data_IF_102856895182
#
_entry.id   IF_102856895182
#
_cell.length_a   1.000
_cell.length_b   1.000
_cell.length_c   1.000
_cell.angle_alpha   90.00
_cell.angle_beta   90.00
_cell.angle_gamma   90.00
#
_symmetry.space_group_name_H-M   'P 1'
#
loop_
_entity.id
_entity.type
_entity.pdbx_description
1 polymer ?
#
# COMPACT_ATOMS: atom_id res chain seq x y z
N UNK A 1 -10.02 6.09 -6.05
CA UNK A 1 -8.74 6.75 -5.84
C UNK A 1 -9.08 8.26 -4.87
N UNK A 2 -8.22 8.54 -3.86
CA UNK A 2 -8.08 9.58 -2.98
C UNK A 2 -6.90 10.24 -2.84
N UNK A 3 -6.51 11.77 -2.58
CA UNK A 3 -5.42 12.14 -2.90
C UNK A 3 -5.41 13.86 -1.66
N UNK A 4 -5.06 14.13 -1.33
CA UNK A 4 -5.14 15.50 -0.77
C UNK A 4 -4.90 16.77 -1.66
N UNK A 5 -3.94 16.26 -2.88
CA UNK A 5 -4.10 16.98 -4.16
C UNK A 5 -4.97 16.52 -5.07
N UNK A 6 -5.98 17.60 -5.35
CA UNK A 6 -6.99 17.85 -6.48
C UNK A 6 -6.98 17.54 -7.56
N UNK A 7 -5.37 18.08 -8.26
CA UNK A 7 -5.42 17.77 -9.74
C UNK A 7 -4.82 16.64 -9.89
N UNK A 8 -4.36 15.40 -8.75
CA UNK A 8 -3.76 14.48 -9.31
C UNK A 8 -5.12 13.33 -8.67
N UNK A 9 -6.32 14.12 -7.98
CA UNK A 9 -7.47 13.08 -8.44
C UNK A 9 -7.92 13.82 -10.07
N UNK A 10 -8.11 14.76 -10.49
CA UNK A 10 -8.64 15.26 -11.70
C UNK A 10 -7.56 14.25 -12.66
N UNK A 11 -6.40 13.94 -12.94
CA UNK A 11 -5.84 13.38 -13.73
C UNK A 11 -6.00 11.68 -13.78
N UNK A 12 -6.40 10.86 -12.57
CA UNK A 12 -6.86 9.56 -12.76
C UNK A 12 -8.14 9.49 -13.19
N UNK A 13 -8.95 10.52 -12.32
CA UNK A 13 -11.02 10.44 -13.15
C UNK A 13 -10.76 10.51 -14.46
N UNK A 14 -10.01 11.40 -14.92
CA UNK A 14 -9.54 11.61 -16.64
C UNK A 14 -9.23 9.89 -17.43
N UNK A 15 -8.31 9.49 -16.70
CA UNK A 15 -8.19 7.96 -16.74
C UNK A 15 -9.25 7.06 -16.68
N UNK A 16 -10.08 7.30 -15.85
CA UNK A 16 -11.43 6.51 -15.76
C UNK A 16 -11.85 5.84 -14.45
N UNK A 17 -11.00 6.19 -13.38
CA UNK A 17 -10.83 6.00 -11.58
C UNK A 17 -12.28 6.61 -11.41
N UNK A 18 -12.52 5.72 -10.58
CA UNK A 18 -13.42 6.66 -9.61
C UNK A 18 -13.34 7.07 -8.27
N UNK A 19 -13.63 8.14 -7.76
CA UNK A 19 -12.93 8.75 -6.11
C UNK A 19 -14.13 8.67 -5.07
N UNK A 20 -13.44 8.79 -4.25
CA UNK A 20 -14.06 8.41 -2.77
C UNK A 20 -13.26 9.82 -2.10
N UNK A 21 -14.08 10.55 -0.90
CA UNK A 21 -13.65 11.32 0.03
C UNK A 21 -12.75 11.25 0.73
N UNK A 22 -12.59 9.85 1.27
CA UNK A 22 -12.30 9.38 2.72
C UNK A 22 -11.30 8.09 2.36
N UNK A 23 -9.97 7.33 2.93
CA UNK A 23 -9.78 6.14 2.79
C UNK A 23 -10.75 5.01 3.44
N UNK A 24 -11.67 5.80 4.37
CA UNK A 24 -12.81 4.70 5.14
C UNK A 24 -13.64 4.15 3.91
N UNK A 25 -14.04 5.66 3.21
CA UNK A 25 -15.15 4.91 1.73
C UNK A 25 -14.41 4.47 0.86
N UNK A 26 -13.17 4.59 0.42
CA UNK A 26 -12.86 3.43 -0.19
C UNK A 26 -12.69 2.38 0.24
N UNK A 27 -11.89 2.02 1.63
CA UNK A 27 -12.14 0.75 2.24
C UNK A 27 -13.50 -0.03 2.37
N UNK A 28 -15.28 0.76 2.33
CA UNK A 28 -16.06 0.57 1.83
C UNK A 28 -15.97 -0.52 0.73
N UNK A 29 -15.81 -0.32 0.07
CA UNK A 29 -15.68 -0.53 -1.98
C UNK A 29 -15.18 -1.33 -2.62
N UNK A 30 -13.94 -1.64 -1.62
CA UNK A 30 -12.27 -2.30 -2.22
C UNK A 30 -12.18 -3.16 -1.15
N UNK A 31 -11.67 -4.97 -2.05
CA UNK A 31 -11.13 -5.93 -0.95
C UNK A 31 -9.32 -5.41 -1.38
N UNK A 32 -8.84 -4.78 -1.89
CA UNK A 32 -7.64 -4.51 -1.75
C UNK A 32 -7.06 -3.42 -2.50
N UNK A 33 -6.46 -2.55 -1.40
CA UNK A 33 -6.48 -0.83 -1.13
C UNK A 33 -4.90 -1.18 -0.87
N UNK A 34 -4.17 0.07 -2.09
CA UNK A 34 -2.93 0.24 -2.10
C UNK A 34 -2.41 1.75 -1.81
N UNK A 35 -1.60 2.19 -0.58
CA UNK A 35 -1.30 3.01 -0.27
C UNK A 35 0.06 3.51 -0.99
N UNK A 36 0.54 5.12 -1.23
CA UNK A 36 1.69 5.50 -1.80
C UNK A 36 1.94 6.66 -1.18
N UNK A 37 2.26 6.78 0.39
CA UNK A 37 2.45 8.02 0.75
C UNK A 37 3.56 8.35 1.16
N UNK A 38 3.54 9.79 1.71
CA UNK A 38 4.93 10.20 1.48
C UNK A 38 6.13 9.63 3.35
N UNK A 39 5.02 9.26 4.26
CA UNK A 39 6.42 8.58 4.82
C UNK A 39 5.17 8.00 6.24
N UNK A 40 5.78 7.40 7.34
CA UNK A 40 5.55 6.32 8.51
C UNK A 40 4.00 7.40 9.43
N UNK A 41 4.13 8.30 9.03
CA UNK A 41 2.96 8.86 10.16
C UNK A 41 1.71 9.27 9.22
N UNK A 42 2.06 9.73 7.72
CA UNK A 42 0.63 9.56 6.85
C UNK A 42 0.07 8.30 6.52
N UNK A 43 1.03 7.65 6.40
CA UNK A 43 0.37 5.99 6.45
C UNK A 43 -0.36 5.51 7.83
N UNK A 44 -0.11 5.91 9.08
CA UNK A 44 -1.00 5.67 10.50
C UNK A 44 -1.53 5.92 10.29
N UNK A 45 -1.87 7.88 9.44
CA UNK A 45 -3.24 8.58 9.81
C UNK A 45 -4.32 7.52 8.67
N UNK A 46 -3.73 7.43 7.31
CA UNK A 46 -5.06 6.64 6.25
C UNK A 46 -5.17 5.48 6.70
N UNK A 47 -4.13 4.67 7.38
CA UNK A 47 -4.89 3.34 8.11
C UNK A 47 -5.62 2.93 9.14
N UNK A 48 -4.89 3.47 9.93
CA UNK A 48 -5.83 3.82 11.67
C UNK A 48 -6.49 5.27 12.16
N UNK A 49 -6.31 5.89 11.23
CA UNK A 49 -6.53 7.45 12.17
C UNK A 49 -8.37 7.49 11.91
N UNK A 50 -8.80 8.95 12.17
CA UNK A 50 -10.65 8.90 11.88
C UNK A 50 -10.40 9.01 10.28
N UNK A 51 -11.59 8.26 9.91
CA UNK A 51 -12.41 7.82 8.58
C UNK A 51 -11.11 7.09 8.06
N UNK A 52 -9.98 6.30 8.79
CA UNK A 52 -9.20 5.42 8.24
C UNK A 52 -9.39 4.39 7.40
N UNK A 53 -8.66 3.54 6.84
CA UNK A 53 -8.92 2.19 6.22
C UNK A 53 -9.51 1.32 7.27
N UNK A 54 -8.78 1.12 8.57
CA UNK A 54 -9.43 0.58 9.16
C UNK A 54 -10.99 0.60 9.63
N UNK A 55 -11.59 1.30 9.62
CA UNK A 55 -12.97 2.05 9.60
C UNK A 55 -13.82 1.53 8.80
N UNK A 56 -13.73 1.49 7.78
CA UNK A 56 -14.60 0.69 6.81
C UNK A 56 -14.33 -0.49 5.77
N UNK A 57 -12.88 -0.91 6.26
CA UNK A 57 -12.67 -2.13 5.58
C UNK A 57 -13.21 -3.57 6.35
N UNK A 58 -13.98 -4.17 5.39
CA UNK A 58 -14.55 -5.20 5.77
C UNK A 58 -13.16 -6.68 6.52
N UNK A 59 -13.43 -7.91 7.25
CA UNK A 59 -12.69 -8.84 7.44
C UNK A 59 -12.31 -9.48 5.56
N UNK A 60 -10.68 -9.41 5.42
CA UNK A 60 -10.58 -10.33 4.30
C UNK A 60 -9.93 -9.25 3.43
N UNK A 61 -10.42 -7.96 3.60
CA UNK A 61 -9.41 -6.74 3.14
C UNK A 61 -7.67 -6.68 3.20
N UNK A 62 -7.56 -6.70 1.98
CA UNK A 62 -6.26 -6.47 2.05
C UNK A 62 -5.28 -4.94 1.64
N UNK A 63 -4.61 -4.71 2.54
CA UNK A 63 -3.61 -3.24 2.44
C UNK A 63 -2.18 -3.51 1.97
N UNK A 64 -1.99 -2.78 0.43
CA UNK A 64 -0.95 -2.85 -0.32
C UNK A 64 0.04 -1.79 0.60
N UNK A 65 0.35 -1.50 1.65
CA UNK A 65 1.15 0.21 1.53
C UNK A 65 2.88 -0.24 0.61
N UNK A 66 3.31 0.59 -0.15
CA UNK A 66 3.77 1.32 -1.15
C UNK A 66 4.85 1.98 -0.94
N UNK A 67 4.47 2.67 0.16
CA UNK A 67 5.04 3.59 1.01
C UNK A 67 6.68 3.12 1.67
N UNK A 68 7.27 4.12 1.74
CA UNK A 68 8.82 4.00 2.75
C UNK A 68 8.74 4.56 3.81
N UNK A 69 8.63 3.78 4.54
CA UNK A 69 8.21 3.76 6.03
C UNK A 69 9.22 3.21 6.75
N UNK A 70 9.28 3.60 8.29
CA UNK A 70 10.09 2.36 9.04
C UNK A 70 9.55 1.21 9.16
N UNK A 71 10.20 0.06 9.48
CA UNK A 71 9.45 -1.15 9.40
C UNK A 71 8.89 -1.31 10.50
N UNK A 72 9.62 -0.70 11.90
CA UNK A 72 8.30 -0.97 13.21
C UNK A 72 7.16 -0.66 12.94
N UNK A 73 6.90 0.59 11.71
CA UNK A 73 5.44 1.46 11.73
C UNK A 73 4.14 0.20 10.58
N UNK A 74 5.22 -0.36 9.77
CA UNK A 74 4.58 -1.32 9.04
C UNK A 74 4.19 -2.46 10.03
N UNK A 75 4.64 -2.58 11.17
CA UNK A 75 4.51 -4.17 11.99
C UNK A 75 3.50 -3.46 12.80
N UNK A 76 3.19 -2.74 13.21
CA UNK A 76 2.46 -1.60 14.41
C UNK A 76 1.16 -1.08 13.76
N UNK A 77 0.96 -1.10 12.44
CA UNK A 77 -0.37 -0.89 11.22
C UNK A 77 -0.45 -1.98 11.24
N UNK A 78 0.39 -3.01 10.59
CA UNK A 78 -0.17 -4.30 10.18
C UNK A 78 -0.67 -5.04 11.67
N UNK A 79 -0.22 -5.19 13.14
CA UNK A 79 -0.96 -5.05 14.16
C UNK A 79 -2.41 -4.66 14.20
N UNK A 80 -2.16 -3.86 13.91
CA UNK A 80 -3.71 -2.97 14.44
C UNK A 80 -4.86 -3.29 13.47
N UNK A 81 -4.58 -3.32 12.36
CA UNK A 81 -5.45 -3.86 10.92
C UNK A 81 -5.77 -5.57 11.04
N UNK A 82 -4.45 -6.55 11.57
CA UNK A 82 -4.83 -7.43 11.63
C UNK A 82 -6.07 -8.35 12.56
N UNK A 83 -6.10 -7.20 13.54
CA UNK A 83 -7.16 -7.30 15.02
C UNK A 83 -8.40 -6.82 14.63
N UNK A 84 -8.74 -6.03 13.30
CA UNK A 84 -10.31 -6.47 12.38
C UNK A 84 -10.10 -7.49 11.34
N UNK A 85 -9.52 -8.26 11.21
CA UNK A 85 -9.25 -9.08 10.01
C UNK A 85 -8.90 -8.50 8.98
N UNK A 86 -8.01 -7.54 9.04
CA UNK A 86 -7.48 -6.95 7.73
C UNK A 86 -5.87 -7.17 7.78
N UNK A 87 -5.35 -7.85 6.39
CA UNK A 87 -4.07 -8.28 6.13
C UNK A 87 -3.03 -6.92 5.54
N UNK A 88 -2.21 -7.05 5.71
CA UNK A 88 -1.16 -5.92 4.91
C UNK A 88 -0.06 -6.04 4.96
N UNK A 89 0.61 -5.85 3.94
CA UNK A 89 2.00 -6.38 3.30
C UNK A 89 2.47 -4.91 2.76
N UNK A 90 3.96 -5.25 3.63
CA UNK A 90 4.82 -3.57 3.12
C UNK A 90 5.52 -3.98 2.00
N UNK A 91 4.98 -3.47 1.19
CA UNK A 91 5.77 -3.85 -0.29
C UNK A 91 5.92 -2.03 -0.91
N UNK A 92 7.59 -1.70 -0.37
CA UNK A 92 8.05 -0.29 -0.51
C UNK A 92 8.90 -0.75 -2.30
N UNK A 93 8.85 0.46 -2.35
CA UNK A 93 9.21 0.44 -4.44
C UNK A 93 10.58 0.93 -4.38
N UNK A 94 11.92 1.30 -5.70
CA UNK A 94 12.93 1.60 -5.77
C UNK A 94 12.61 1.82 -7.31
N UNK A 95 13.21 3.13 -7.82
CA UNK A 95 13.06 3.40 -9.13
C UNK A 95 12.94 4.64 -9.55
N UNK A 96 12.61 5.43 -8.41
CA UNK A 96 12.36 6.69 -8.56
C UNK A 96 10.61 7.09 -10.09
N UNK A 97 10.40 8.46 -10.01
CA UNK A 97 9.69 8.79 -11.03
C UNK A 97 9.99 8.47 -12.73
N UNK A 98 11.01 7.99 -12.74
CA UNK A 98 11.26 7.37 -14.42
C UNK A 98 10.60 5.81 -14.29
N UNK A 99 10.77 5.30 -13.69
CA UNK A 99 11.05 4.28 -13.25
C UNK A 99 9.02 3.52 -12.85
N UNK A 100 8.63 4.39 -12.61
CA UNK A 100 6.89 4.24 -12.07
C UNK A 100 6.27 4.57 -13.13
N UNK A 101 6.66 5.70 -14.34
CA UNK A 101 5.97 6.26 -15.34
C UNK A 101 5.93 5.18 -16.61
N UNK A 102 6.89 4.36 -16.45
CA UNK A 102 7.82 3.13 -17.51
C UNK A 102 6.77 1.72 -16.69
N UNK A 103 6.33 1.77 -15.70
CA UNK A 103 5.79 0.45 -15.30
C UNK A 103 6.96 -0.66 -14.67
N UNK A 104 8.22 -0.05 -14.41
CA UNK A 104 9.40 -0.92 -14.34
C UNK A 104 9.74 -0.48 -12.95
N UNK A 105 9.30 -0.56 -11.64
CA UNK A 105 9.30 -0.02 -10.15
C UNK A 105 10.14 -1.91 -10.08
N UNK A 106 10.89 -1.28 -8.81
CA UNK A 106 11.43 -2.75 -8.23
C UNK A 106 10.32 -2.50 -6.59
N UNK A 107 9.40 -3.92 -6.81
CA UNK A 107 8.95 -3.69 -4.98
C UNK A 107 9.85 -4.98 -4.34
N UNK A 108 9.94 -4.57 -3.13
CA UNK A 108 10.28 -5.61 -2.13
C UNK A 108 9.47 -5.74 -1.30
N UNK A 109 8.94 -6.76 -1.24
CA UNK A 109 7.65 -7.41 -0.27
C UNK A 109 7.66 -7.86 0.55
N UNK A 110 7.77 -7.34 2.19
CA UNK A 110 7.10 -8.09 3.45
C UNK A 110 5.48 -8.76 3.84
N UNK A 111 5.18 -9.99 4.52
CA UNK A 111 4.25 -10.04 4.77
C UNK A 111 4.07 -11.09 4.44
N UNK A 112 2.86 -12.19 4.60
CA UNK A 112 2.41 -13.13 4.36
C UNK A 112 2.51 -13.73 3.13
N UNK A 113 3.10 -14.51 2.77
CA UNK A 113 3.43 -15.31 1.62
C UNK A 113 2.44 -15.71 0.70
N UNK A 114 1.08 -16.20 1.31
CA UNK A 114 -0.23 -16.68 0.41
C UNK A 114 -0.90 -15.32 -0.25
N UNK A 115 -0.63 -14.12 0.75
CA UNK A 115 -1.11 -12.67 0.37
C UNK A 115 -0.43 -12.43 -0.84
N UNK A 116 0.84 -12.66 -0.87
CA UNK A 116 1.63 -12.49 -1.86
C UNK A 116 1.67 -12.72 -3.09
N UNK A 117 1.37 -14.20 -3.16
CA UNK A 117 1.46 -15.01 -4.44
C UNK A 117 -0.02 -14.80 -5.14
N UNK A 118 -1.22 -14.39 -3.91
CA UNK A 118 -2.47 -14.14 -4.33
C UNK A 118 -2.27 -12.58 -5.23
N UNK A 119 -1.79 -11.62 -4.40
CA UNK A 119 -1.37 -10.19 -5.21
C UNK A 119 0.05 -10.13 -6.64
N UNK A 120 0.46 -10.91 -6.31
CA UNK A 120 1.56 -10.48 -7.44
C UNK A 120 1.33 -10.12 -8.74
N UNK A 121 0.30 -10.46 -9.28
CA UNK A 121 -0.42 -10.17 -10.53
C UNK A 121 -0.49 -8.44 -10.67
N UNK A 122 -1.03 -7.89 -9.27
CA UNK A 122 -1.54 -6.68 -9.19
C UNK A 122 -0.12 -5.46 -8.86
N UNK A 123 0.69 -6.03 -7.86
CA UNK A 123 1.96 -5.56 -7.51
C UNK A 123 2.63 -5.61 -9.33
N UNK A 124 2.66 -6.40 -9.88
CA UNK A 124 3.80 -7.12 -11.03
C UNK A 124 3.05 -6.50 -12.16
N UNK A 125 1.92 -5.49 -12.21
CA UNK A 125 1.07 -4.81 -13.45
C UNK A 125 2.61 -3.38 -12.86
N UNK A 126 2.34 -2.64 -12.30
CA UNK A 126 3.19 -1.20 -12.37
C UNK A 126 4.77 -1.81 -11.81
N UNK A 127 5.47 -2.80 -12.03
CA UNK A 127 6.93 -3.19 -11.45
C UNK A 127 7.48 -4.10 -12.53
N UNK A 128 8.50 -3.80 -12.86
CA UNK A 128 9.68 -4.60 -13.70
C UNK A 128 10.29 -5.89 -12.56
N UNK A 129 10.28 -5.71 -11.46
CA UNK A 129 10.35 -6.93 -10.47
C UNK A 129 9.36 -6.90 -9.08
N UNK A 130 9.15 -7.88 -8.34
CA UNK A 130 8.11 -8.01 -7.55
C UNK A 130 9.07 -9.56 -6.78
N UNK A 131 9.55 -9.14 -5.68
CA UNK A 131 10.15 -9.70 -4.72
C UNK A 131 9.91 -10.33 -3.08
N UNK A 132 9.49 -11.30 -2.68
CA UNK A 132 8.75 -11.55 -1.40
C UNK A 132 10.00 -11.67 -0.52
N UNK A 133 10.81 -10.44 0.58
CA UNK A 133 11.66 -10.43 1.85
C UNK A 133 11.47 -11.30 2.82
N UNK A 134 10.61 -11.10 3.15
CA UNK A 134 10.19 -12.18 4.60
C UNK A 134 9.01 -11.72 5.07
N UNK A 135 8.95 -11.56 6.49
CA UNK A 135 7.68 -10.97 7.18
C UNK A 135 7.49 -9.57 6.96
N UNK A 136 6.54 -9.63 7.67
CA UNK A 136 6.15 -8.01 7.77
C UNK A 136 6.98 -6.59 8.13
N UNK A 137 7.47 -5.94 7.89
CA UNK A 137 8.45 -5.19 8.00
C UNK A 137 9.75 -5.72 7.02
N UNK A 138 10.13 -6.50 6.77
CA UNK A 138 11.23 -7.09 5.87
C UNK A 138 11.19 -6.04 4.38
N UNK A 139 10.19 -5.97 3.96
CA UNK A 139 10.27 -5.37 2.54
C UNK A 139 10.95 -3.66 2.73
N UNK A 140 10.52 -3.00 3.74
CA UNK A 140 11.02 -1.53 4.08
C UNK A 140 13.02 -2.29 4.96
N UNK A 141 12.91 -3.25 5.67
CA UNK A 141 14.07 -3.59 5.34
C UNK A 141 15.28 -3.60 4.14
N UNK A 142 14.48 -4.32 3.34
CA UNK A 142 15.59 -4.87 2.44
C UNK A 142 15.58 -3.27 1.95
N UNK A 143 14.44 -2.30 1.40
CA UNK A 143 14.70 -1.17 0.47
C UNK A 143 15.71 -0.23 1.06
N UNK A 144 15.39 -0.45 2.69
CA UNK A 144 16.98 0.80 3.46
C UNK A 144 18.14 0.02 3.30
N UNK A 145 18.39 -1.37 3.30
CA UNK A 145 19.59 -1.76 2.83
C UNK A 145 19.84 -1.50 1.09
N UNK A 146 19.06 -1.68 0.33
CA UNK A 146 19.21 -1.84 -1.07
C UNK A 146 19.10 -0.19 -1.47
N UNK A 147 20.36 0.53 -1.61
CA UNK A 147 20.58 2.23 -1.68
C UNK A 147 20.63 2.13 -3.30
#
# INVERSE_FOLDING_TARGET
>A
MSDRNPEAIADVIAAGAETATTPKAIAEQCEVIITMLPNSPHVKEVALGENGIIEGAKPGTVVIDMSSIAPLASREISEALKAKGIDMLDAPVSGGEPKAIDGTLSVMVGGDKAIFDKYYDLMKAMAGSVVHTGDIGAGNVTKLANR
#
